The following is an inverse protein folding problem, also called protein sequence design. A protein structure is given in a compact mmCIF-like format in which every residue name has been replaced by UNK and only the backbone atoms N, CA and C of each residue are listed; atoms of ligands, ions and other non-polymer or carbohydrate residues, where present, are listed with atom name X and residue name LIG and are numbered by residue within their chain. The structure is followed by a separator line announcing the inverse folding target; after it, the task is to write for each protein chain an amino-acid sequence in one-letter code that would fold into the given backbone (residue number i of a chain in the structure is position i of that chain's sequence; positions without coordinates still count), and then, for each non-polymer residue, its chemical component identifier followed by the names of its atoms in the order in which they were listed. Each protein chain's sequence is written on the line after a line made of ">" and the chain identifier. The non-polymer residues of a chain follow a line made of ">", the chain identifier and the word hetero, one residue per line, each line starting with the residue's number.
data_IF_348481865835
#
_entry.id   IF_348481865835
#
_cell.length_a   1.000
_cell.length_b   1.000
_cell.length_c   1.000
_cell.angle_alpha   90.00
_cell.angle_beta   90.00
_cell.angle_gamma   90.00
#
_symmetry.space_group_name_H-M   'P 1'
#
loop_
_entity.id
_entity.type
_entity.pdbx_description
1 polymer ?
#
# COMPACT_ATOMS: atom_id res chain seq x y z
N UNK A 1 8.49 15.67 24.19
CA UNK A 1 8.76 17.20 24.03
C UNK A 1 7.84 17.91 23.12
N UNK A 2 7.10 18.87 23.40
CA UNK A 2 5.95 19.64 21.92
C UNK A 2 6.59 19.77 20.34
N UNK A 3 5.79 19.50 19.84
CA UNK A 3 6.70 20.03 18.36
C UNK A 3 7.07 21.39 18.16
N UNK A 4 7.63 22.29 19.19
CA UNK A 4 7.01 23.72 19.11
C UNK A 4 8.81 24.24 19.01
N UNK A 5 9.66 23.35 19.13
CA UNK A 5 11.23 23.84 18.85
C UNK A 5 11.87 22.57 18.61
N UNK A 6 13.07 22.65 17.51
CA UNK A 6 13.74 21.83 16.99
C UNK A 6 15.24 22.54 17.24
N UNK A 7 16.13 21.42 17.82
CA UNK A 7 17.44 21.35 17.98
C UNK A 7 18.64 21.38 16.33
N UNK A 8 19.39 21.61 16.51
CA UNK A 8 20.35 22.03 15.21
C UNK A 8 21.00 20.36 15.21
N UNK A 9 20.84 19.37 16.21
CA UNK A 9 21.33 17.93 16.37
C UNK A 9 20.48 17.20 17.38
N UNK A 10 20.39 16.32 16.66
CA UNK A 10 19.28 14.60 17.73
C UNK A 10 20.18 14.72 18.73
N UNK A 11 19.57 14.85 19.57
CA UNK A 11 20.03 13.75 21.23
C UNK A 11 18.95 12.71 21.47
N UNK A 12 19.84 12.21 22.88
CA UNK A 12 19.14 11.30 23.12
C UNK A 12 18.13 11.46 24.07
N UNK A 13 16.59 10.88 23.84
CA UNK A 13 15.62 10.94 24.44
C UNK A 13 14.13 11.85 22.91
N UNK A 14 15.16 12.50 22.15
CA UNK A 14 14.40 12.85 21.40
C UNK A 14 13.07 12.12 20.65
N UNK A 15 12.60 12.80 19.70
CA UNK A 15 11.65 12.28 18.75
C UNK A 15 11.83 12.66 17.38
N UNK A 16 12.80 11.64 16.41
CA UNK A 16 12.80 12.55 15.34
C UNK A 16 11.79 11.43 14.34
N UNK A 17 11.91 12.20 13.46
CA UNK A 17 10.62 11.78 12.66
C UNK A 17 11.67 11.57 10.85
N UNK A 18 11.55 10.20 10.66
CA UNK A 18 12.02 9.31 9.17
C UNK A 18 11.03 9.44 8.70
N UNK A 19 11.80 10.34 7.33
CA UNK A 19 10.97 10.17 6.06
C UNK A 19 11.90 9.85 5.45
N UNK A 20 11.45 8.40 5.01
CA UNK A 20 11.39 7.42 3.91
C UNK A 20 10.72 7.60 2.52
N UNK A 21 9.12 8.46 3.06
CA UNK A 21 9.00 8.74 1.66
C UNK A 21 7.33 9.56 2.05
N UNK A 22 6.40 10.02 0.80
CA UNK A 22 5.46 10.15 1.21
C UNK A 22 3.98 9.81 2.25
N UNK A 23 4.15 8.35 2.14
CA UNK A 23 3.50 7.64 2.92
C UNK A 23 4.74 6.50 3.94
N UNK A 24 5.58 7.03 4.10
CA UNK A 24 6.56 6.53 4.99
C UNK A 24 7.24 7.26 6.06
N UNK A 25 6.32 8.04 7.03
CA UNK A 25 7.25 8.86 7.70
C UNK A 25 6.46 7.99 9.51
N UNK A 26 7.48 7.81 10.05
CA UNK A 26 7.27 7.12 11.69
C UNK A 26 8.44 8.23 12.45
N UNK A 27 7.43 8.58 13.59
CA UNK A 27 8.53 9.22 14.75
C UNK A 27 9.29 8.01 15.68
N UNK A 28 10.50 7.94 15.70
CA UNK A 28 11.31 7.15 16.37
C UNK A 28 12.21 8.31 17.25
N UNK A 29 11.47 7.25 18.84
CA UNK A 29 12.29 7.29 20.39
C UNK A 29 13.81 7.50 19.67
N UNK A 30 15.19 8.01 19.62
CA UNK A 30 16.25 8.24 19.40
C UNK A 30 16.74 7.77 21.20
N UNK A 31 17.40 6.62 20.81
CA UNK A 31 18.38 6.32 22.14
C UNK A 31 19.61 5.32 21.48
N UNK A 32 20.81 5.55 22.06
CA UNK A 32 21.76 5.16 21.82
C UNK A 32 21.79 3.38 21.96
N UNK A 33 22.34 3.18 20.79
CA UNK A 33 22.30 1.99 20.46
C UNK A 33 20.95 0.98 20.16
N UNK A 34 19.94 1.82 20.20
CA UNK A 34 18.30 0.87 19.84
C UNK A 34 18.05 1.05 18.61
N UNK A 35 17.70 -0.11 18.06
CA UNK A 35 17.13 -0.24 16.54
C UNK A 35 15.39 -0.35 16.74
N UNK A 36 15.12 0.61 16.05
CA UNK A 36 13.57 0.38 15.70
C UNK A 36 13.52 0.06 14.36
N UNK A 37 12.82 -1.18 14.43
CA UNK A 37 12.09 -2.35 13.21
C UNK A 37 11.08 -1.93 13.23
N UNK A 38 10.04 -2.07 12.11
CA UNK A 38 8.49 -2.48 12.24
C UNK A 38 8.41 -3.75 12.66
N UNK A 39 7.41 -4.09 13.59
CA UNK A 39 7.70 -5.32 14.53
C UNK A 39 7.61 -6.52 13.26
N UNK A 40 6.15 -6.10 12.69
CA UNK A 40 5.75 -6.82 11.40
C UNK A 40 6.26 -6.06 10.34
N UNK A 41 6.08 -7.33 9.02
CA UNK A 41 5.46 -6.53 7.83
C UNK A 41 4.53 -5.91 7.93
N UNK A 42 3.76 -4.68 7.40
CA UNK A 42 2.72 -4.32 7.38
C UNK A 42 1.68 -3.89 5.67
N UNK A 43 0.77 -3.88 6.06
CA UNK A 43 -0.69 -3.21 4.69
C UNK A 43 0.06 -2.00 4.23
N UNK A 44 0.35 -1.36 3.20
CA UNK A 44 0.39 0.04 2.64
C UNK A 44 -0.76 0.39 2.54
N UNK A 45 -0.53 1.88 2.47
CA UNK A 45 -2.38 2.63 1.88
C UNK A 45 -2.73 1.86 0.84
N UNK A 46 -2.14 1.45 -0.37
CA UNK A 46 -2.46 0.75 -1.66
C UNK A 46 -3.57 -0.24 -1.23
N UNK A 47 -2.91 -1.01 -0.45
CA UNK A 47 -3.57 -2.19 -0.43
C UNK A 47 -4.86 -2.36 0.74
N UNK A 48 -4.80 -1.30 1.70
CA UNK A 48 -5.71 -0.97 2.74
C UNK A 48 -6.96 0.09 2.16
N UNK A 49 -6.51 0.59 1.21
CA UNK A 49 -7.41 1.20 0.64
C UNK A 49 -8.35 0.21 -0.65
N UNK A 50 -7.58 -0.56 -0.86
CA UNK A 50 -9.05 -1.77 -1.40
C UNK A 50 -9.82 -2.67 -0.14
N UNK A 51 -8.65 -2.67 0.88
CA UNK A 51 -9.42 -3.44 2.00
C UNK A 51 -10.92 -2.53 2.21
N UNK A 52 -10.48 -1.27 2.26
CA UNK A 52 -11.54 -0.52 2.89
C UNK A 52 -12.53 -0.35 1.99
N UNK A 53 -12.49 -0.30 0.75
CA UNK A 53 -13.76 -0.02 0.29
C UNK A 53 -14.18 -1.65 0.39
N UNK A 54 -13.40 -2.39 -0.29
CA UNK A 54 -13.92 -4.09 -0.62
C UNK A 54 -14.47 -4.48 0.44
N UNK A 55 -14.20 -4.33 1.62
CA UNK A 55 -15.08 -4.29 2.83
C UNK A 55 -16.11 -3.77 3.40
N UNK A 56 -16.64 -2.73 2.57
CA UNK A 56 -17.52 -1.44 2.61
C UNK A 56 -17.94 -0.88 3.81
N UNK A 57 -16.18 -0.44 4.63
CA UNK A 57 -16.23 -0.04 5.82
C UNK A 57 -16.72 1.53 5.40
N UNK A 58 -17.44 1.66 6.61
CA UNK A 58 -17.82 2.91 6.39
C UNK A 58 -18.20 3.21 8.05
N UNK A 59 -18.86 4.53 8.59
CA UNK A 59 -19.03 5.38 10.02
C UNK A 59 -20.17 4.43 10.62
N UNK A 60 -19.99 3.96 11.55
CA UNK A 60 -21.14 3.16 12.72
C UNK A 60 -20.25 1.55 12.02
N UNK A 61 -19.44 0.60 11.03
CA UNK A 61 -19.68 -0.39 10.65
C UNK A 61 -18.59 -1.08 12.27
N UNK A 62 -19.17 -2.34 12.54
CA UNK A 62 -18.24 -3.10 13.32
C UNK A 62 -17.24 -4.22 12.92
N UNK A 63 -16.16 -4.40 12.87
CA UNK A 63 -15.10 -5.12 12.03
C UNK A 63 -14.16 -5.99 13.20
N UNK A 64 -14.23 -7.12 12.62
CA UNK A 64 -13.56 -7.68 13.35
C UNK A 64 -11.86 -7.87 11.94
N UNK A 65 -10.78 -8.23 13.34
CA UNK A 65 -9.23 -8.18 12.96
C UNK A 65 -8.79 -9.13 13.24
N UNK A 66 -7.85 -10.07 12.53
CA UNK A 66 -6.95 -10.52 12.86
C UNK A 66 -5.75 -10.76 12.43
N UNK A 67 -4.48 -10.54 13.42
CA UNK A 67 -3.48 -9.94 12.61
C UNK A 67 -3.34 -8.68 13.25
N UNK A 68 -3.35 -8.28 14.84
CA UNK A 68 -3.43 -6.96 14.94
C UNK A 68 -1.76 -6.69 14.72
N UNK A 69 -0.72 -7.15 14.90
CA UNK A 69 0.41 -6.43 14.29
C UNK A 69 1.22 -5.65 14.85
N UNK A 70 1.75 -4.66 13.42
CA UNK A 70 1.80 -3.00 14.02
C UNK A 70 0.54 -2.35 14.23
N UNK A 71 -0.41 -1.95 13.95
CA UNK A 71 -1.34 -1.62 13.93
C UNK A 71 -1.78 -0.71 12.81
N UNK A 72 -1.10 -1.16 11.78
CA UNK A 72 -1.35 -0.54 10.54
C UNK A 72 -2.96 -0.38 10.23
N UNK A 73 -3.26 -1.34 9.60
CA UNK A 73 -4.71 -1.30 9.47
C UNK A 73 -5.74 -0.93 10.29
N UNK A 74 -5.33 -1.38 11.43
CA UNK A 74 -6.25 -0.96 12.65
C UNK A 74 -6.88 0.08 12.67
N UNK A 75 -5.90 1.40 12.62
CA UNK A 75 -5.50 2.71 12.35
C UNK A 75 -6.62 3.05 11.60
N UNK A 76 -6.20 2.59 10.26
CA UNK A 76 -7.06 2.92 8.91
C UNK A 76 -8.70 2.30 9.22
N UNK A 77 -8.87 1.45 9.61
CA UNK A 77 -10.54 0.98 9.99
C UNK A 77 -11.06 1.95 10.88
N UNK A 78 -10.25 2.24 12.29
CA UNK A 78 -10.66 3.13 13.44
C UNK A 78 -11.01 4.49 12.82
N UNK A 79 -10.60 4.79 12.01
CA UNK A 79 -10.55 6.44 11.41
C UNK A 79 -12.13 5.92 10.41
N UNK A 80 -11.98 4.91 9.44
CA UNK A 80 -13.20 5.08 8.61
C UNK A 80 -14.51 4.66 9.44
N UNK A 81 -14.33 3.43 10.52
CA UNK A 81 -15.65 3.48 11.69
C UNK A 81 -15.98 4.26 12.60
N UNK A 82 -14.85 5.22 12.63
CA UNK A 82 -15.42 6.57 13.96
C UNK A 82 -16.94 7.15 13.17
N UNK A 83 -17.46 8.25 13.89
CA UNK A 83 -17.72 7.97 15.13
C UNK A 83 -17.99 6.73 16.36
N UNK A 84 -19.34 6.07 15.65
CA UNK A 84 -19.98 5.10 16.17
C UNK A 84 -19.87 3.87 15.50
N UNK A 85 -18.66 3.20 15.14
CA UNK A 85 -18.29 1.62 14.43
C UNK A 85 -17.49 1.34 15.98
N UNK A 86 -16.91 -0.03 15.22
CA UNK A 86 -16.59 -0.57 16.96
C UNK A 86 -15.27 -1.98 15.69
N UNK A 87 -13.43 -1.39 16.22
CA UNK A 87 -13.12 -2.58 15.92
C UNK A 87 -12.44 -3.75 17.18
N UNK A 88 -13.27 -5.05 16.73
CA UNK A 88 -12.50 -5.86 17.58
C UNK A 88 -11.29 -6.85 17.19
N UNK A 89 -10.10 -6.46 17.15
CA UNK A 89 -8.83 -6.91 17.13
C UNK A 89 -7.99 -8.03 17.59
N UNK A 90 -7.88 -9.21 17.61
CA UNK A 90 -7.63 -10.20 17.84
C UNK A 90 -5.54 -10.63 17.77
N UNK A 91 -4.34 -10.72 18.73
CA UNK A 91 -3.21 -11.30 18.48
C UNK A 91 -3.33 -12.04 19.35
N UNK A 92 -2.30 -12.41 18.70
CA UNK A 92 -2.03 -14.12 19.71
C UNK A 92 -0.88 -13.75 20.55
N UNK A 93 0.41 -12.87 19.97
CA UNK A 93 1.37 -12.60 20.86
C UNK A 93 1.57 -11.35 21.97
N UNK A 94 1.31 -11.47 22.83
CA UNK A 94 1.25 -11.06 24.19
C UNK A 94 2.09 -9.80 24.25
N UNK A 95 2.70 -9.45 23.70
CA UNK A 95 3.93 -8.30 24.13
C UNK A 95 3.30 -7.10 22.92
N UNK A 96 3.04 -7.97 21.84
CA UNK A 96 2.32 -7.32 20.57
C UNK A 96 0.91 -6.61 20.70
N UNK A 97 0.10 -7.43 21.39
CA UNK A 97 -1.20 -6.77 21.69
C UNK A 97 -0.96 -5.80 23.02
N UNK A 98 -0.22 -5.87 24.04
CA UNK A 98 -0.19 -5.03 24.77
C UNK A 98 0.35 -3.70 24.34
N UNK A 99 1.06 -3.56 23.58
CA UNK A 99 1.58 -2.40 22.88
C UNK A 99 0.48 -2.02 21.95
N UNK A 100 0.25 -2.83 21.08
CA UNK A 100 -1.32 -1.90 20.71
C UNK A 100 -1.88 -1.12 21.35
N UNK A 101 -2.50 -1.91 22.40
CA UNK A 101 -3.51 -1.08 23.74
C UNK A 101 -2.83 -0.04 24.19
N UNK A 102 -1.22 0.31 24.34
CA UNK A 102 -0.86 1.58 24.93
C UNK A 102 -0.86 2.39 23.40
N UNK A 103 -0.32 2.07 22.08
CA UNK A 103 -0.48 3.06 21.33
C UNK A 103 -1.84 3.74 21.35
N UNK A 104 -3.00 2.41 21.30
CA UNK A 104 -4.38 3.08 21.22
C UNK A 104 -4.83 4.12 22.13
N UNK A 105 -4.07 4.22 23.29
CA UNK A 105 -4.70 4.75 24.09
C UNK A 105 -3.83 6.17 24.28
N UNK A 106 -3.19 5.79 23.74
CA UNK A 106 -1.80 7.15 23.77
C UNK A 106 -2.62 7.86 22.87
N UNK A 107 -2.88 7.29 21.60
CA UNK A 107 -3.25 8.07 20.19
C UNK A 107 -4.99 8.52 20.69
N UNK A 108 -5.63 8.14 22.02
CA UNK A 108 -7.19 8.81 22.20
C UNK A 108 -7.94 7.58 21.08
N UNK A 109 -7.91 6.53 20.87
CA UNK A 109 -8.88 5.76 19.34
C UNK A 109 -9.14 4.33 20.93
N UNK A 110 -9.01 4.48 21.99
CA UNK A 110 -9.15 3.00 22.78
C UNK A 110 -10.78 2.74 23.19
N UNK A 111 -11.44 4.03 22.80
CA UNK A 111 -12.99 3.79 22.81
C UNK A 111 -13.78 2.82 21.36
N UNK A 112 -12.88 3.01 20.45
CA UNK A 112 -13.34 2.80 19.31
C UNK A 112 -12.64 1.19 19.23
N UNK A 113 -11.77 0.42 19.89
CA UNK A 113 -11.16 -0.71 19.52
C UNK A 113 -10.77 -1.66 20.96
N UNK A 114 -11.08 -3.02 20.48
CA UNK A 114 -10.57 -4.45 21.33
C UNK A 114 -10.17 -4.69 21.33
N UNK A 115 -9.04 -4.89 21.73
CA UNK A 115 -7.40 -5.92 21.81
C UNK A 115 -7.63 -7.44 22.37
N UNK A 116 -7.71 -8.46 21.92
CA UNK A 116 -7.85 -9.63 22.52
C UNK A 116 -6.87 -10.25 22.65
N UNK A 117 -5.89 -10.77 23.52
CA UNK A 117 -4.75 -11.43 23.69
C UNK A 117 -5.20 -12.75 22.93
N UNK A 118 -5.09 -13.57 22.18
CA UNK A 118 -5.73 -15.18 21.95
C UNK A 118 -5.78 -15.42 20.70
N UNK A 119 -5.24 -17.01 20.40
CA UNK A 119 -5.65 -17.29 19.23
C UNK A 119 -6.90 -17.76 18.35
N UNK A 120 -7.10 -16.74 17.35
CA UNK A 120 -8.53 -16.13 16.93
C UNK A 120 -8.86 -17.80 16.04
N UNK A 121 -7.32 -18.69 15.17
CA UNK A 121 -8.04 -20.23 15.02
C UNK A 121 -8.44 -21.05 16.08
N UNK A 122 -8.29 -20.69 17.46
CA UNK A 122 -9.04 -21.76 18.20
C UNK A 122 -10.02 -21.02 18.74
N UNK A 123 -10.01 -19.47 19.22
CA UNK A 123 -11.17 -18.85 20.11
C UNK A 123 -12.08 -17.77 19.54
N UNK A 124 -11.52 -17.56 18.02
CA UNK A 124 -12.27 -16.97 17.33
C UNK A 124 -11.78 -15.30 17.67
N UNK A 125 -12.90 -14.98 17.46
CA UNK A 125 -12.75 -13.15 17.81
C UNK A 125 -13.11 -12.48 19.33
N UNK A 126 -14.22 -13.89 19.87
CA UNK A 126 -14.80 -13.67 21.19
C UNK A 126 -15.70 -12.30 21.12
N UNK A 127 -16.30 -12.70 19.86
CA UNK A 127 -17.59 -11.44 19.79
C UNK A 127 -18.32 -12.68 18.85
N UNK A 128 -19.92 -12.68 18.52
CA UNK A 128 -20.67 -13.26 17.80
C UNK A 128 -21.81 -12.60 16.86
N UNK A 129 -22.36 -12.56 15.69
CA UNK A 129 -23.12 -12.22 14.81
C UNK A 129 -23.16 -10.61 14.94
N UNK A 130 -22.11 -10.09 15.24
CA UNK A 130 -22.06 -8.58 15.45
C UNK A 130 -21.26 -7.66 14.41
N UNK A 131 -20.28 -8.23 13.64
CA UNK A 131 -19.69 -7.56 12.51
C UNK A 131 -20.06 -7.27 11.41
N UNK A 132 -19.70 -6.39 10.32
CA UNK A 132 -20.05 -6.43 9.38
C UNK A 132 -19.38 -6.86 8.42
N UNK A 133 -17.90 -6.49 8.76
CA UNK A 133 -16.87 -6.94 8.19
C UNK A 133 -15.78 -7.85 8.75
N UNK A 134 -14.96 -8.80 8.57
CA UNK A 134 -13.60 -9.10 8.55
C UNK A 134 -12.80 -9.21 8.30
N UNK A 135 -11.36 -9.15 8.49
CA UNK A 135 -10.07 -9.10 7.82
C UNK A 135 -9.24 -9.93 8.71
N UNK A 136 -8.39 -10.79 7.71
CA UNK A 136 -7.63 -11.75 8.35
C UNK A 136 -6.29 -11.53 7.91
N UNK A 137 -5.15 -11.02 8.27
CA UNK A 137 -3.30 -11.16 8.15
C UNK A 137 -2.50 -11.96 9.24
N UNK A 138 -2.84 -13.57 8.83
CA UNK A 138 -2.67 -14.12 9.90
C UNK A 138 -1.94 -15.34 8.87
N UNK A 139 -0.86 -16.52 9.38
CA UNK A 139 -0.65 -17.61 8.22
C UNK A 139 -1.00 -18.31 8.43
N UNK A 140 -2.50 -18.54 8.85
CA UNK A 140 -3.58 -19.68 8.76
C UNK A 140 -4.58 -19.23 8.29
N UNK A 141 -5.15 -18.38 7.90
CA UNK A 141 -6.38 -17.52 7.28
C UNK A 141 -7.52 -18.73 7.29
N UNK A 142 -7.59 -19.68 6.79
CA UNK A 142 -8.36 -21.09 5.81
C UNK A 142 -9.36 -21.95 7.38
N UNK A 143 -8.16 -21.86 8.99
CA UNK A 143 -8.51 -22.08 9.91
C UNK A 143 -9.47 -21.12 10.77
N UNK A 144 -9.77 -20.04 10.44
CA UNK A 144 -10.60 -18.80 10.70
C UNK A 144 -11.38 -18.39 10.47
N UNK A 145 -12.13 -19.28 9.03
CA UNK A 145 -12.87 -19.32 8.37
C UNK A 145 -14.08 -18.97 8.84
N UNK A 146 -14.75 -20.63 9.94
CA UNK A 146 -15.94 -21.07 10.88
C UNK A 146 -15.87 -19.68 11.84
N UNK A 147 -14.94 -19.77 12.55
CA UNK A 147 -15.20 -18.12 13.20
C UNK A 147 -15.68 -17.01 12.72
N UNK A 148 -14.72 -16.49 11.71
CA UNK A 148 -15.42 -15.00 10.50
C UNK A 148 -17.06 -15.39 9.99
N UNK A 149 -16.79 -16.83 10.10
CA UNK A 149 -18.76 -16.76 9.54
C UNK A 149 -19.99 -15.93 10.82
N UNK A 150 -18.57 -16.80 12.24
CA UNK A 150 -20.03 -16.92 13.39
C UNK A 150 -19.73 -15.26 14.55
N UNK A 151 -18.52 -14.54 13.75
CA UNK A 151 -18.38 -13.57 13.97
C UNK A 151 -19.45 -12.22 13.22
N UNK A 152 -19.46 -12.47 11.84
CA UNK A 152 -20.36 -11.65 10.92
C UNK A 152 -21.31 -11.87 11.69
N UNK A 153 -22.24 -10.56 11.16
CA UNK A 153 -23.95 -10.43 11.52
C UNK A 153 -24.96 -12.03 10.88
N UNK A 154 -25.73 -11.85 11.27
CA UNK A 154 -26.77 -13.24 10.44
C UNK A 154 -27.29 -12.48 9.52
N UNK A 155 -27.51 -11.13 8.76
CA UNK A 155 -27.92 -10.92 8.00
C UNK A 155 -26.98 -10.63 6.85
N UNK A 156 -25.50 -10.95 7.01
CA UNK A 156 -24.51 -10.89 6.04
C UNK A 156 -23.59 -10.07 6.57
N UNK A 157 -22.24 -9.82 5.43
CA UNK A 157 -21.02 -9.10 6.05
C UNK A 157 -19.84 -9.98 4.88
N UNK A 158 -18.89 -8.91 5.16
CA UNK A 158 -18.05 -8.75 4.32
C UNK A 158 -16.46 -9.54 5.01
N UNK A 159 -15.76 -10.21 3.72
CA UNK A 159 -14.78 -11.16 4.61
C UNK A 159 -13.51 -10.39 3.32
N UNK A 160 -12.56 -10.36 4.03
CA UNK A 160 -10.99 -10.33 3.33
C UNK A 160 -9.85 -11.38 4.27
N UNK A 161 -9.16 -11.49 3.32
CA UNK A 161 -7.64 -11.95 3.79
C UNK A 161 -6.75 -11.44 3.27
N UNK A 162 -5.65 -11.23 3.52
CA UNK A 162 -4.43 -11.14 2.90
C UNK A 162 -3.11 -12.44 2.74
N UNK A 163 -2.70 -12.96 1.74
CA UNK A 163 -2.13 -13.88 2.11
C UNK A 163 -0.53 -13.85 1.12
N UNK A 164 0.19 -14.08 1.57
CA UNK A 164 1.56 -13.58 0.42
C UNK A 164 1.95 -14.55 -0.47
N UNK A 165 1.44 -15.97 -0.37
CA UNK A 165 1.93 -16.83 -0.64
C UNK A 165 0.64 -17.71 -1.86
N UNK A 166 0.24 -17.84 -2.77
CA UNK A 166 -0.57 -18.62 -3.91
C UNK A 166 -1.88 -19.72 -3.20
N UNK A 167 -0.81 -20.49 -2.42
CA UNK A 167 -1.17 -21.83 -1.92
C UNK A 167 -2.10 -21.49 -0.63
N UNK A 168 -1.61 -20.01 0.25
CA UNK A 168 -2.49 -19.90 1.42
C UNK A 168 -3.66 -19.18 0.89
N UNK A 169 -3.65 -18.90 -0.06
CA UNK A 169 -5.25 -18.06 -0.94
C UNK A 169 -5.91 -19.65 -1.01
N UNK A 170 -5.71 -20.39 -2.20
CA UNK A 170 -6.21 -21.54 -2.69
C UNK A 170 -7.13 -22.55 -1.24
N UNK A 171 -5.78 -22.29 -0.38
CA UNK A 171 -6.84 -23.27 1.00
C UNK A 171 -7.58 -21.78 1.63
N UNK A 172 -7.90 -20.76 1.31
CA UNK A 172 -8.72 -19.89 2.07
C UNK A 172 -9.91 -19.77 1.38
N UNK A 173 -9.77 -20.12 -0.12
CA UNK A 173 -10.68 -20.08 -1.28
C UNK A 173 -11.69 -21.51 -0.84
N UNK A 174 -10.89 -22.30 -0.42
CA UNK A 174 -11.79 -23.89 -0.54
C UNK A 174 -12.29 -23.56 1.12
N UNK A 175 -11.79 -23.31 1.69
CA UNK A 175 -12.44 -23.21 3.05
C UNK A 175 -13.32 -22.38 3.34
N UNK A 176 -13.59 -20.98 2.41
CA UNK A 176 -14.89 -20.45 2.30
C UNK A 176 -16.06 -20.89 1.54
N UNK A 177 -15.40 -21.68 0.32
CA UNK A 177 -16.53 -22.33 0.05
C UNK A 177 -17.01 -23.35 0.79
N UNK A 178 -16.54 -24.24 1.43
CA UNK A 178 -16.60 -24.81 2.44
C UNK A 178 -18.22 -24.06 3.84
N UNK A 179 -17.53 -23.41 3.67
CA UNK A 179 -18.50 -22.38 4.82
C UNK A 179 -19.83 -21.88 4.36
N UNK A 180 -19.94 -21.92 2.92
CA UNK A 180 -20.88 -21.67 2.16
C UNK A 180 -20.66 -19.75 2.00
N UNK A 181 -19.59 -19.21 1.72
CA UNK A 181 -19.51 -17.72 1.31
C UNK A 181 -19.25 -17.88 -0.02
N UNK A 182 -20.04 -16.61 -0.61
CA UNK A 182 -19.96 -16.39 -1.72
C UNK A 182 -19.32 -15.21 -2.46
N UNK A 183 -19.65 -14.74 -3.73
CA UNK A 183 -18.70 -14.04 -4.36
C UNK A 183 -17.22 -13.56 -4.15
N UNK A 184 -16.46 -15.23 -3.83
CA UNK A 184 -15.10 -15.17 -4.02
C UNK A 184 -14.38 -14.78 -4.95
N UNK A 185 -13.60 -13.70 -4.63
CA UNK A 185 -12.86 -12.93 -5.47
C UNK A 185 -11.54 -12.75 -4.92
N UNK A 186 -10.37 -13.33 -5.27
CA UNK A 186 -9.08 -13.04 -5.45
C UNK A 186 -8.65 -11.87 -6.20
N UNK A 187 -7.73 -10.72 -5.28
CA UNK A 187 -6.92 -9.66 -6.54
C UNK A 187 -5.40 -9.24 -5.81
N UNK A 188 -4.45 -8.87 -6.60
CA UNK A 188 -3.59 -8.12 -6.41
C UNK A 188 -3.45 -7.03 -6.68
N UNK A 189 -2.98 -5.79 -6.30
CA UNK A 189 -2.66 -4.73 -6.59
C UNK A 189 -1.20 -3.69 -6.80
N UNK A 190 -0.96 -3.66 -7.76
CA UNK A 190 0.79 -3.25 -7.84
C UNK A 190 0.32 -2.05 -8.58
N UNK A 191 1.02 -0.37 -7.09
CA UNK A 191 1.26 0.66 -7.57
C UNK A 191 2.49 0.80 -8.17
N UNK A 192 2.13 1.91 -9.10
CA UNK A 192 3.13 2.38 -10.07
C UNK A 192 3.37 3.86 -10.09
N UNK A 193 4.34 4.58 -9.18
CA UNK A 193 4.66 5.72 -9.16
C UNK A 193 5.36 6.32 -10.27
N UNK A 194 5.17 7.37 -11.17
CA UNK A 194 5.57 8.19 -12.13
C UNK A 194 6.35 9.71 -11.25
N UNK A 195 7.13 10.06 -12.24
CA UNK A 195 8.21 10.88 -12.20
C UNK A 195 7.78 11.76 -13.33
N UNK A 196 7.33 13.39 -13.09
CA UNK A 196 7.10 14.27 -14.00
C UNK A 196 8.29 14.77 -13.98
N UNK A 197 8.86 14.41 -15.44
CA UNK A 197 10.22 15.24 -15.76
C UNK A 197 10.27 15.53 -17.34
N UNK A 198 10.84 16.52 -17.63
CA UNK A 198 11.31 17.13 -18.95
C UNK A 198 12.39 16.46 -19.49
N UNK A 199 11.86 15.72 -20.79
CA UNK A 199 13.19 14.77 -21.47
C UNK A 199 13.56 15.71 -22.60
N UNK A 200 14.08 15.77 -22.98
CA UNK A 200 15.38 16.08 -24.12
C UNK A 200 15.91 14.79 -24.52
N UNK A 201 15.27 14.99 -26.37
CA UNK A 201 15.70 13.41 -27.55
C UNK A 201 16.34 14.38 -28.30
N UNK A 202 17.79 14.41 -28.61
CA UNK A 202 18.49 14.77 -29.47
C UNK A 202 17.82 13.80 -30.86
N UNK A 203 17.51 14.92 -32.07
CA UNK A 203 17.24 14.92 -33.27
C UNK A 203 18.44 13.72 -33.80
N UNK A 204 18.35 12.64 -34.30
CA UNK A 204 19.23 11.80 -34.93
C UNK A 204 20.18 12.27 -36.10
N UNK A 205 21.24 12.47 -36.70
CA UNK A 205 22.04 13.12 -37.43
C UNK A 205 21.71 11.77 -38.37
N UNK A 206 20.67 12.10 -39.98
CA UNK A 206 20.80 11.15 -40.87
C UNK A 206 21.20 11.28 -41.90
N UNK A 207 22.97 12.41 -41.72
CA UNK A 207 23.65 12.67 -42.40
C UNK A 207 22.69 13.69 -44.16
N UNK A 208 23.65 14.29 -44.57
CA UNK A 208 23.01 15.08 -45.49
C UNK A 208 21.85 13.47 -46.53
N UNK A 209 20.65 14.68 -47.29
CA UNK A 209 20.11 13.80 -48.28
C UNK A 209 21.04 13.72 -48.97
N UNK A 210 21.11 12.33 -49.80
CA UNK A 210 22.16 12.46 -51.22
C UNK A 210 20.82 13.24 -52.35
N UNK A 211 21.65 14.70 -52.37
CA UNK A 211 21.33 15.63 -53.84
C UNK A 211 20.99 14.35 -54.85
N UNK A 212 19.70 14.93 -55.03
CA UNK A 212 19.20 14.24 -56.23
C UNK A 212 20.17 14.58 -57.01
N UNK A 213 20.68 13.77 -58.22
CA UNK A 213 21.65 14.24 -59.05
C UNK A 213 20.56 14.33 -60.31
N UNK A 214 19.55 15.06 -60.37
CA UNK A 214 18.74 14.80 -61.64
C UNK A 214 19.64 16.31 -62.50
N UNK A 215 20.37 16.30 -62.90
CA UNK A 215 21.10 17.18 -63.47
C UNK A 215 19.68 17.47 -65.05
N UNK A 216 19.27 18.62 -64.73
CA UNK A 216 19.24 19.25 -66.22
C UNK A 216 20.76 20.48 -66.35
N UNK A 217 21.48 20.27 -67.03
CA UNK A 217 22.62 20.89 -67.35
C UNK A 217 22.00 22.54 -67.65
N UNK A 218 22.19 23.56 -67.14
CA UNK A 218 23.00 24.80 -68.45
C UNK A 218 23.79 25.61 -67.59
N UNK A 219 25.11 26.23 -68.38
CA UNK A 219 25.80 27.12 -67.86
C UNK A 219 25.35 28.45 -67.62
N UNK A 220 26.43 29.49 -67.05
CA UNK A 220 27.39 30.21 -66.95
C UNK A 220 27.56 31.25 -65.71
N UNK A 221 29.09 31.11 -65.81
CA UNK A 221 29.81 32.51 -64.69
C UNK A 221 29.59 32.54 -64.05
N UNK A 222 30.31 32.84 -62.52
CA UNK A 222 31.05 33.60 -62.33
C UNK A 222 31.99 32.85 -61.00
N UNK A 223 33.39 33.55 -60.83
CA UNK A 223 33.94 32.73 -60.35
C UNK A 223 34.10 34.01 -58.59
N UNK A 224 34.50 32.66 -57.76
CA UNK A 224 35.57 33.68 -56.49
C UNK A 224 34.41 33.68 -55.06
N UNK A 225 34.30 33.21 -54.14
CA UNK A 225 35.34 33.06 -53.28
C UNK A 225 35.32 31.66 -52.52
N UNK A 226 36.41 31.30 -51.60
CA UNK A 226 36.65 30.20 -50.92
C UNK A 226 36.47 30.51 -49.20
N UNK A 227 35.39 30.49 -49.11
CA UNK A 227 34.90 30.77 -47.23
C UNK A 227 34.73 29.47 -47.13
N UNK A 228 35.57 28.88 -46.02
CA UNK A 228 35.46 27.69 -45.06
C UNK A 228 34.50 28.47 -44.36
N UNK A 229 32.88 27.83 -43.98
CA UNK A 229 32.41 28.13 -43.30
C UNK A 229 31.38 26.91 -42.97
N UNK A 230 31.99 26.04 -42.16
CA UNK A 230 31.64 25.20 -41.25
C UNK A 230 30.84 25.64 -40.59
N UNK A 231 29.60 25.80 -40.74
CA UNK A 231 28.30 26.01 -39.71
C UNK A 231 28.31 24.76 -38.72
N UNK A 232 28.43 25.02 -37.52
CA UNK A 232 27.68 24.22 -36.79
C UNK A 232 26.15 23.76 -37.32
N UNK A 233 25.75 22.92 -37.78
CA UNK A 233 24.26 22.26 -37.90
C UNK A 233 24.00 22.00 -36.50
N UNK A 234 22.76 23.50 -35.76
CA UNK A 234 22.51 23.04 -34.58
C UNK A 234 21.90 22.00 -34.91
N UNK A 235 22.11 20.97 -33.98
CA UNK A 235 21.11 19.74 -33.84
C UNK A 235 19.66 20.32 -32.76
N UNK A 236 19.04 20.33 -33.41
CA UNK A 236 17.90 20.27 -32.68
C UNK A 236 17.35 19.46 -31.85
N UNK A 237 17.45 20.25 -30.83
CA UNK A 237 16.13 19.23 -29.73
C UNK A 237 14.93 18.80 -28.92
N UNK A 238 14.26 17.84 -29.30
CA UNK A 238 12.45 17.86 -29.39
C UNK A 238 12.38 17.88 -27.60
N UNK A 239 12.13 18.53 -26.65
CA UNK A 239 11.69 18.36 -25.45
C UNK A 239 10.08 18.37 -25.59
N UNK A 240 10.17 17.51 -24.53
CA UNK A 240 8.69 17.09 -23.86
C UNK A 240 8.15 16.71 -22.49
N UNK A 241 7.20 17.09 -22.07
CA UNK A 241 6.71 16.41 -20.08
C UNK A 241 6.65 15.10 -20.44
N UNK A 242 7.20 14.23 -19.52
CA UNK A 242 6.91 12.43 -19.77
C UNK A 242 6.90 12.04 -18.14
N UNK A 243 5.61 10.96 -18.23
CA UNK A 243 6.09 10.28 -16.61
C UNK A 243 6.82 9.27 -16.52
N UNK A 244 8.11 9.47 -16.15
CA UNK A 244 8.79 7.91 -15.82
C UNK A 244 8.84 7.36 -14.68
N UNK A 245 8.10 6.10 -14.92
CA UNK A 245 8.14 5.26 -13.51
C UNK A 245 9.64 5.37 -12.93
N UNK A 246 9.48 5.13 -11.52
CA UNK A 246 10.52 4.87 -10.44
C UNK A 246 11.36 3.84 -10.91
N UNK A 247 13.29 3.79 -10.58
CA UNK A 247 14.05 2.66 -11.08
C UNK A 247 13.85 1.50 -10.57
N UNK A 248 13.32 1.63 -8.89
CA UNK A 248 13.11 0.74 -8.50
C UNK A 248 11.22 1.01 -8.04
N UNK A 249 10.53 -0.49 -8.36
CA UNK A 249 9.36 -0.85 -7.97
C UNK A 249 9.28 -2.01 -7.17
N UNK A 250 8.03 -1.51 -5.89
CA UNK A 250 7.95 -2.57 -4.93
C UNK A 250 7.46 -3.32 -5.73
N UNK A 251 7.71 -4.43 -5.64
CA UNK A 251 6.86 -5.75 -6.01
C UNK A 251 5.95 -6.92 -5.34
N UNK A 252 5.56 -7.58 -5.29
CA UNK A 252 4.29 -8.42 -4.61
C UNK A 252 4.72 -7.98 -3.20
N UNK A 253 3.39 -8.01 -2.68
CA UNK A 253 3.13 -7.59 -1.40
C UNK A 253 2.35 -8.94 -0.92
N UNK A 254 1.16 -8.82 -1.66
CA UNK A 254 0.60 -10.25 -1.10
C UNK A 254 -0.89 -10.12 -1.94
N UNK A 255 -1.93 -11.08 -1.91
CA UNK A 255 -3.11 -11.62 -2.34
C UNK A 255 -4.82 -10.84 -1.36
N UNK A 256 -5.62 -10.40 -2.06
CA UNK A 256 -6.65 -10.23 -0.95
C UNK A 256 -7.33 -10.93 -1.54
N UNK A 257 -7.96 -11.71 -0.47
CA UNK A 257 -9.04 -12.47 -1.17
C UNK A 257 -10.54 -12.40 0.03
N UNK A 258 -11.70 -11.74 -1.05
CA UNK A 258 -13.17 -11.07 -0.77
C UNK A 258 -13.98 -12.37 -0.85
N UNK A 259 -15.02 -12.54 -0.39
CA UNK A 259 -16.41 -13.16 -0.15
C UNK A 259 -17.20 -12.40 0.75
N UNK A 260 -18.24 -12.94 0.39
CA UNK A 260 -19.91 -12.23 1.05
C UNK A 260 -20.67 -13.30 1.80
N UNK A 261 -20.71 -13.04 2.92
CA UNK A 261 -21.63 -14.06 4.00
C UNK A 261 -23.20 -13.59 3.43
N UNK A 262 -23.85 -14.41 2.40
CA UNK A 262 -24.98 -14.15 2.50
C UNK A 262 -26.12 -14.41 3.26
N UNK A 263 -27.26 -13.88 3.65
CA UNK A 263 -28.52 -14.75 4.42
C UNK A 263 -28.96 -16.28 2.95
N UNK A 264 -28.81 -17.16 3.13
CA UNK A 264 -29.17 -18.39 3.06
C UNK A 264 -30.57 -18.32 3.79
#
# INVERSE_FOLDING_TARGET
>A
MSFVEYGDTIQEGDTAIVFLGHESMFPVKVQHGSKTQTKTQILYSTDISLITMMLELKPGSIVCESGTGSGSLSHAIIRTVAPTGHLYTVEFHQQRAEKAVEEFREHKVEHLVTVKNQDVCKNGFGVSNVADAVFLDIPSPWEAIGHAKSALKVEGGRFCSFSPCIEQVQRTCLALEEHGFTEINTLEILLRVYNVRTISLQIPDLGKAAEDNSNPGFDSSNQANQGVLCGSQQQGTIQFKSGVPLREMVGHTGYLTFATKSLL
#
